data_IF_488021259015
#
_entry.id   IF_488021259015
#
_cell.length_a   1.000
_cell.length_b   1.000
_cell.length_c   1.000
_cell.angle_alpha   90.00
_cell.angle_beta   90.00
_cell.angle_gamma   90.00
#
_symmetry.space_group_name_H-M   'P 1'
#
loop_
_entity.id
_entity.type
_entity.pdbx_description
1 polymer ?
#
# COMPACT_ATOMS: atom_id res chain seq x y z
N UNK A 1 30.23 17.89 37.78
CA UNK A 1 30.90 16.77 37.03
C UNK A 1 29.53 15.93 37.01
N UNK A 2 29.37 15.60 35.75
CA UNK A 2 28.18 14.94 35.30
C UNK A 2 28.66 13.21 35.27
N UNK A 3 27.60 12.58 36.52
CA UNK A 3 27.92 10.93 37.10
C UNK A 3 27.48 9.81 35.42
N UNK A 4 27.32 10.67 34.26
CA UNK A 4 26.17 9.43 33.61
C UNK A 4 27.41 8.80 32.23
N UNK A 5 29.19 10.10 32.86
CA UNK A 5 30.27 9.72 30.97
C UNK A 5 31.87 9.06 31.69
N UNK A 6 31.98 8.37 31.17
CA UNK A 6 33.61 7.25 31.66
C UNK A 6 34.25 8.30 31.83
N UNK A 7 35.18 8.27 32.61
CA UNK A 7 35.43 9.29 33.43
C UNK A 7 37.54 8.84 33.25
N UNK A 8 37.76 8.03 32.54
CA UNK A 8 38.83 7.68 32.05
C UNK A 8 38.84 7.92 30.49
N UNK A 9 37.80 7.85 30.06
CA UNK A 9 37.99 7.44 28.42
C UNK A 9 37.01 8.53 28.02
N UNK A 10 36.51 9.47 29.15
CA UNK A 10 35.48 10.60 28.60
C UNK A 10 34.19 10.31 27.59
N UNK A 11 34.20 9.42 27.10
CA UNK A 11 32.91 8.62 26.44
C UNK A 11 31.73 8.94 27.25
N UNK A 12 30.69 9.64 26.94
CA UNK A 12 29.50 9.39 27.41
C UNK A 12 28.22 8.13 26.33
N UNK A 13 27.46 8.08 27.22
CA UNK A 13 26.36 6.98 26.46
C UNK A 13 25.94 8.40 25.70
N UNK A 14 25.61 7.91 24.41
CA UNK A 14 24.71 8.44 23.26
C UNK A 14 23.42 7.75 22.89
N UNK A 15 22.44 8.49 22.55
CA UNK A 15 21.16 8.58 22.52
C UNK A 15 21.37 7.91 20.94
N UNK A 16 20.12 6.92 20.28
CA UNK A 16 20.34 5.89 19.90
C UNK A 16 20.80 6.97 17.95
N UNK A 17 21.48 6.04 17.09
CA UNK A 17 21.85 6.67 15.86
C UNK A 17 23.27 8.21 16.08
N UNK A 18 23.48 8.21 17.40
CA UNK A 18 24.76 9.49 17.66
C UNK A 18 25.84 8.23 18.22
N UNK A 19 27.40 9.28 17.70
CA UNK A 19 28.49 8.91 17.97
C UNK A 19 29.71 9.94 18.35
N UNK A 20 30.56 9.50 18.79
CA UNK A 20 31.89 10.50 19.24
C UNK A 20 31.41 10.37 20.91
N UNK A 21 32.96 11.02 20.98
CA UNK A 21 33.08 10.91 22.44
C UNK A 21 32.07 11.57 23.64
N UNK A 22 31.76 13.49 22.18
CA UNK A 22 30.92 14.06 22.87
C UNK A 22 29.41 14.03 22.79
N UNK A 23 29.05 12.76 21.28
CA UNK A 23 27.62 12.17 21.52
C UNK A 23 27.21 13.68 20.15
N UNK A 24 27.88 13.81 19.43
CA UNK A 24 27.32 15.31 18.81
C UNK A 24 27.51 14.80 17.28
N UNK A 25 27.91 13.85 16.50
CA UNK A 25 28.19 13.33 15.35
C UNK A 25 26.83 12.16 14.98
N UNK A 26 25.98 12.39 13.88
CA UNK A 26 25.44 11.20 13.52
C UNK A 26 26.05 9.71 13.20
N UNK A 27 25.74 8.74 13.92
CA UNK A 27 26.56 7.14 13.49
C UNK A 27 26.58 6.73 11.64
N UNK A 28 27.15 5.90 11.29
CA UNK A 28 26.93 5.44 9.64
C UNK A 28 25.90 4.87 9.51
N UNK A 29 24.98 5.89 8.65
CA UNK A 29 23.78 5.16 7.89
C UNK A 29 22.38 6.28 8.96
N UNK A 30 22.93 7.16 9.91
CA UNK A 30 21.93 8.21 10.29
C UNK A 30 22.44 9.92 9.65
N UNK A 31 21.31 10.67 9.80
CA UNK A 31 21.66 11.52 9.53
C UNK A 31 21.04 12.39 10.35
N UNK A 32 20.96 14.00 10.65
CA UNK A 32 20.84 14.77 11.70
C UNK A 32 19.44 15.50 11.12
N UNK A 33 18.46 15.51 12.31
CA UNK A 33 16.82 15.54 12.11
C UNK A 33 16.74 17.26 12.68
N UNK A 34 15.21 17.63 12.38
CA UNK A 34 14.67 18.84 13.20
C UNK A 34 14.35 18.72 15.10
N UNK A 35 14.33 17.01 15.16
CA UNK A 35 13.83 16.36 16.49
C UNK A 35 14.87 16.91 18.03
N UNK A 36 14.54 17.07 19.01
CA UNK A 36 15.54 17.33 19.80
C UNK A 36 15.23 16.20 20.87
N UNK A 37 14.12 15.40 20.56
CA UNK A 37 14.08 14.17 21.31
C UNK A 37 15.29 13.29 20.31
N UNK A 38 15.15 13.24 18.81
CA UNK A 38 16.06 12.08 18.38
C UNK A 38 16.84 12.83 17.20
N UNK A 39 17.70 13.57 17.83
CA UNK A 39 18.70 14.50 16.88
C UNK A 39 19.31 13.65 15.55
N UNK A 40 19.47 12.51 15.35
CA UNK A 40 20.11 11.58 14.19
C UNK A 40 18.52 10.63 13.97
N UNK A 41 18.58 10.24 12.53
CA UNK A 41 17.64 9.28 12.18
C UNK A 41 18.19 8.77 11.04
N UNK A 42 17.61 7.82 10.83
CA UNK A 42 18.27 6.24 10.02
C UNK A 42 18.38 7.27 8.53
N UNK A 43 19.53 7.17 7.45
CA UNK A 43 19.02 7.26 6.39
C UNK A 43 18.29 6.81 5.42
N UNK A 44 17.19 6.92 5.00
CA UNK A 44 16.79 5.87 3.73
C UNK A 44 17.63 5.30 3.13
N UNK A 45 17.97 4.35 3.45
CA UNK A 45 18.50 3.27 2.14
C UNK A 45 17.59 2.91 1.27
N UNK A 46 17.68 2.97 -0.41
CA UNK A 46 16.90 2.57 -1.22
C UNK A 46 16.44 1.38 -1.10
N UNK A 47 16.75 0.20 -0.59
CA UNK A 47 16.14 -0.91 -0.21
C UNK A 47 15.17 -0.63 0.26
N UNK A 48 14.44 0.39 0.90
CA UNK A 48 13.33 0.81 1.86
C UNK A 48 12.75 2.00 0.61
N UNK A 49 12.66 2.16 -0.24
CA UNK A 49 11.70 3.14 -0.92
C UNK A 49 11.32 1.80 -2.36
N UNK A 50 10.67 1.21 -2.38
CA UNK A 50 9.92 0.08 -3.56
C UNK A 50 9.21 0.95 -3.57
N UNK A 51 8.77 1.42 -3.71
CA UNK A 51 7.46 2.24 -4.87
C UNK A 51 6.54 3.23 -3.51
N UNK A 52 6.06 4.26 -4.21
CA UNK A 52 4.75 4.67 -3.79
C UNK A 52 3.67 4.07 -4.95
N UNK A 53 4.12 3.44 -5.95
CA UNK A 53 3.44 2.61 -6.81
C UNK A 53 2.68 1.45 -6.66
N UNK A 54 3.74 0.75 -6.21
CA UNK A 54 3.48 -1.06 -6.25
C UNK A 54 2.20 -1.49 -5.49
N UNK A 55 1.64 -2.36 -6.32
CA UNK A 55 0.32 -2.87 -5.91
C UNK A 55 0.38 -3.58 -4.74
N UNK A 56 -0.40 -3.77 -4.20
CA UNK A 56 -0.65 -4.00 -2.51
C UNK A 56 -1.71 -5.92 -2.98
N UNK A 57 -0.31 -6.90 -2.49
CA UNK A 57 -0.93 -8.32 -2.55
C UNK A 57 -1.82 -8.76 -1.48
N UNK A 58 -2.71 -9.67 -1.69
CA UNK A 58 -3.06 -10.00 -0.53
C UNK A 58 -3.26 -12.10 -0.40
N UNK A 59 -3.08 -12.99 0.34
CA UNK A 59 -3.01 -14.32 0.13
C UNK A 59 -2.67 -14.43 1.63
N UNK A 60 -3.15 -15.71 1.19
CA UNK A 60 -3.47 -16.94 2.38
C UNK A 60 -2.17 -17.71 2.40
N UNK A 61 -1.29 -17.75 3.47
CA UNK A 61 -0.16 -18.87 3.70
C UNK A 61 -0.43 -19.26 5.00
N UNK A 62 0.63 -20.31 5.01
CA UNK A 62 0.85 -21.57 6.07
C UNK A 62 2.73 -20.98 6.53
N UNK A 63 2.63 -20.99 7.65
CA UNK A 63 3.96 -20.56 7.89
C UNK A 63 4.59 -22.15 8.46
N UNK A 64 5.09 -22.47 8.08
CA UNK A 64 5.99 -23.56 8.17
C UNK A 64 7.29 -23.56 9.39
N UNK A 65 8.19 -23.14 8.74
CA UNK A 65 9.88 -23.03 10.12
C UNK A 65 9.91 -21.42 9.60
N UNK A 66 11.49 -21.17 10.44
CA UNK A 66 12.12 -20.19 10.31
C UNK A 66 13.36 -20.37 11.01
N UNK A 67 14.44 -20.05 10.31
CA UNK A 67 15.65 -19.53 10.49
C UNK A 67 16.70 -18.43 10.37
N UNK A 68 17.58 -18.33 11.17
CA UNK A 68 18.61 -16.88 10.60
C UNK A 68 19.41 -17.12 9.44
N UNK A 69 19.38 -15.99 8.44
CA UNK A 69 20.48 -15.72 7.45
C UNK A 69 20.66 -14.81 7.53
N UNK A 70 22.29 -14.45 7.40
CA UNK A 70 22.81 -13.38 7.09
C UNK A 70 22.28 -11.91 7.91
N UNK A 71 21.80 -11.77 9.16
CA UNK A 71 20.90 -10.85 9.56
C UNK A 71 19.40 -10.75 9.53
N UNK A 72 19.02 -11.82 9.07
CA UNK A 72 17.72 -11.51 8.92
C UNK A 72 16.83 -12.91 9.09
N UNK A 73 15.51 -12.39 9.91
CA UNK A 73 14.59 -13.77 10.10
C UNK A 73 13.67 -14.09 8.46
N UNK A 74 14.43 -15.69 8.33
CA UNK A 74 13.29 -15.90 6.39
C UNK A 74 12.74 -17.25 7.32
N UNK A 75 11.74 -16.70 7.32
CA UNK A 75 10.69 -17.71 7.28
C UNK A 75 9.88 -18.51 6.13
N UNK A 76 10.05 -19.92 6.27
CA UNK A 76 9.32 -20.60 5.09
C UNK A 76 7.73 -21.11 5.15
N UNK A 77 7.21 -20.18 3.87
CA UNK A 77 5.91 -20.49 3.93
C UNK A 77 5.00 -21.23 2.75
N UNK A 78 4.13 -21.72 3.18
CA UNK A 78 3.36 -22.16 1.89
C UNK A 78 1.90 -21.40 1.24
N UNK A 79 2.24 -20.31 0.00
CA UNK A 79 0.65 -19.91 -0.44
C UNK A 79 -0.32 -20.88 -0.46
N UNK A 80 -1.34 -20.64 -0.11
CA UNK A 80 -2.43 -21.68 -0.23
C UNK A 80 -3.30 -20.91 -0.59
N UNK A 81 -3.89 -19.63 -0.98
CA UNK A 81 -4.60 -18.67 -1.51
C UNK A 81 -4.15 -17.65 -2.47
N UNK A 82 -3.70 -17.33 -3.38
CA UNK A 82 -3.92 -15.63 -3.70
C UNK A 82 -5.14 -14.62 -4.21
N UNK A 83 -5.40 -14.23 -3.37
CA UNK A 83 -6.59 -13.36 -3.38
C UNK A 83 -6.66 -12.10 -4.36
N UNK A 84 -5.56 -11.40 -4.04
CA UNK A 84 -5.03 -9.72 -4.87
C UNK A 84 -3.38 -10.06 -5.25
N UNK A 85 -3.64 -10.44 -6.65
CA UNK A 85 -2.31 -9.83 -7.42
C UNK A 85 -1.99 -8.66 -7.45
N UNK A 86 -0.78 -8.21 -7.33
CA UNK A 86 -0.60 -6.94 -7.49
C UNK A 86 -0.20 -6.81 -9.30
N UNK A 87 -1.30 -5.54 -9.17
CA UNK A 87 -1.06 -5.29 -10.55
C UNK A 87 0.31 -4.97 -10.97
N UNK A 88 0.69 -5.24 -12.51
CA UNK A 88 2.33 -5.02 -12.49
C UNK A 88 2.14 -3.57 -12.68
N UNK A 89 3.26 -2.62 -12.54
CA UNK A 89 3.54 -1.33 -12.85
C UNK A 89 4.10 -1.43 -14.27
N UNK A 90 3.14 -1.43 -15.69
CA UNK A 90 4.18 -1.31 -16.80
C UNK A 90 4.48 -0.21 -16.92
N UNK A 91 5.49 0.05 -16.29
CA UNK A 91 6.37 1.79 -17.25
C UNK A 91 6.92 1.76 -18.35
N UNK A 92 5.72 2.60 -19.04
CA UNK A 92 6.26 2.62 -20.44
C UNK A 92 6.02 1.14 -21.62
N UNK A 93 5.06 0.62 -21.42
CA UNK A 93 4.95 -0.84 -21.99
C UNK A 93 5.90 -1.57 -21.66
N UNK A 94 7.04 -1.36 -21.64
CA UNK A 94 7.69 -2.40 -21.27
C UNK A 94 8.28 -3.15 -20.16
N UNK A 95 7.51 -3.88 -20.45
CA UNK A 95 7.22 -5.35 -19.31
C UNK A 95 8.89 -6.13 -18.75
N UNK A 96 9.03 -5.47 -18.12
CA UNK A 96 10.84 -5.51 -17.81
C UNK A 96 10.41 -7.09 -16.83
N UNK A 97 11.58 -7.91 -17.31
CA UNK A 97 11.63 -9.76 -16.69
C UNK A 97 11.85 -9.71 -15.44
N UNK A 98 12.63 -8.59 -15.35
CA UNK A 98 12.98 -8.77 -13.44
C UNK A 98 11.68 -8.57 -12.89
N UNK A 99 10.64 -8.33 -13.39
CA UNK A 99 9.90 -7.78 -12.08
C UNK A 99 8.85 -9.18 -12.26
N UNK A 100 9.28 -10.46 -13.18
CA UNK A 100 8.20 -11.57 -12.61
C UNK A 100 8.23 -12.72 -12.00
N UNK A 101 9.54 -12.10 -10.95
CA UNK A 101 9.65 -12.48 -9.28
C UNK A 101 8.55 -12.57 -8.73
N UNK A 102 7.98 -11.57 -8.69
CA UNK A 102 7.35 -10.50 -7.94
C UNK A 102 5.82 -11.41 -8.06
N UNK A 103 5.83 -11.95 -9.46
CA UNK A 103 3.95 -12.44 -8.93
C UNK A 103 4.15 -13.59 -8.21
N UNK A 104 3.34 -13.07 -7.05
CA UNK A 104 2.89 -14.25 -5.89
C UNK A 104 2.37 -15.17 -6.42
N UNK A 105 2.49 -16.66 -6.70
CA UNK A 105 1.77 -18.18 -6.71
C UNK A 105 1.54 -18.81 -5.77
N UNK A 106 0.93 -20.05 -5.85
CA UNK A 106 0.65 -20.67 -4.68
C UNK A 106 2.27 -21.43 -5.07
N UNK A 107 2.56 -22.52 -3.34
CA UNK A 107 3.48 -23.17 -3.60
C UNK A 107 4.53 -22.37 -2.00
N UNK A 108 5.83 -23.10 -2.23
CA UNK A 108 6.63 -22.40 -1.29
C UNK A 108 7.18 -21.03 -1.81
N UNK A 109 7.23 -19.95 -0.45
CA UNK A 109 8.03 -18.90 -0.96
C UNK A 109 8.78 -18.65 0.26
N UNK A 110 9.61 -17.51 0.69
CA UNK A 110 9.97 -16.77 1.34
C UNK A 110 9.15 -15.63 2.53
N UNK A 111 9.34 -15.43 3.51
CA UNK A 111 9.10 -14.32 4.01
C UNK A 111 10.05 -13.96 4.94
N UNK A 112 10.68 -12.45 4.83
CA UNK A 112 11.94 -11.76 5.35
C UNK A 112 11.67 -10.97 6.09
N UNK A 113 12.31 -11.05 7.72
CA UNK A 113 11.89 -10.24 8.48
C UNK A 113 13.57 -9.56 8.98
N UNK A 114 13.68 -8.41 9.31
CA UNK A 114 15.06 -7.96 9.66
C UNK A 114 15.44 -8.17 10.91
N UNK A 115 16.42 -8.45 11.37
CA UNK A 115 16.87 -8.74 12.66
C UNK A 115 16.33 -8.03 13.83
N UNK A 116 16.35 -6.08 13.55
CA UNK A 116 15.87 -5.38 14.67
C UNK A 116 14.59 -5.27 14.48
N UNK A 117 13.44 -5.98 13.64
CA UNK A 117 12.21 -6.10 13.98
C UNK A 117 12.38 -7.63 14.45
N UNK A 118 12.88 -8.28 14.34
CA UNK A 118 12.97 -9.93 15.77
C UNK A 118 13.24 -9.20 16.84
N UNK A 119 14.09 -8.33 17.41
CA UNK A 119 14.06 -8.32 18.75
C UNK A 119 13.16 -7.66 19.08
N UNK A 120 12.36 -6.50 18.37
CA UNK A 120 10.68 -6.31 19.21
C UNK A 120 9.67 -7.11 18.60
N UNK A 121 10.37 -8.60 18.73
CA UNK A 121 8.75 -9.68 18.41
C UNK A 121 8.01 -9.10 17.60
N UNK A 122 8.45 -8.24 16.76
CA UNK A 122 7.90 -8.16 15.30
C UNK A 122 7.78 -8.30 14.17
N UNK A 123 6.74 -9.44 13.40
CA UNK A 123 5.93 -9.84 13.88
C UNK A 123 5.76 -10.58 14.36
N UNK A 124 4.73 -10.98 15.52
CA UNK A 124 4.64 -12.38 16.38
C UNK A 124 4.31 -13.75 15.81
N UNK A 125 5.10 -13.84 15.02
CA UNK A 125 4.60 -14.98 13.85
C UNK A 125 4.37 -16.38 14.56
N UNK A 126 3.46 -17.59 14.61
CA UNK A 126 3.59 -18.99 14.98
C UNK A 126 3.70 -19.72 13.99
N UNK A 127 4.64 -21.01 14.18
CA UNK A 127 4.45 -22.13 12.88
C UNK A 127 3.47 -23.18 13.17
N UNK A 128 3.07 -23.70 11.87
CA UNK A 128 1.75 -24.20 11.72
C UNK A 128 0.61 -23.17 11.83
N UNK A 129 0.59 -22.17 11.96
CA UNK A 129 -0.39 -21.17 11.94
C UNK A 129 -0.33 -20.48 10.78
N UNK A 130 -1.79 -20.25 10.17
CA UNK A 130 -2.09 -19.92 8.60
C UNK A 130 -2.39 -18.41 8.76
N UNK A 131 -1.87 -17.75 7.86
CA UNK A 131 -2.10 -16.15 8.35
C UNK A 131 -2.89 -15.74 7.08
N UNK A 132 -3.53 -14.24 6.83
CA UNK A 132 -4.12 -13.26 5.69
C UNK A 132 -2.94 -12.28 5.69
N UNK A 133 -2.24 -12.27 4.94
CA UNK A 133 -0.99 -11.51 4.38
C UNK A 133 -0.98 -10.50 3.61
N UNK A 134 -1.10 -9.36 3.86
CA UNK A 134 -1.38 -8.01 2.96
C UNK A 134 -0.52 -7.43 2.85
N UNK A 135 0.73 -7.24 1.60
CA UNK A 135 1.92 -6.85 1.49
C UNK A 135 2.15 -6.13 0.29
N UNK A 136 3.03 -4.80 0.98
CA UNK A 136 3.74 -4.05 -0.19
C UNK A 136 5.08 -4.02 -0.40
N UNK A 137 5.66 -4.12 -1.75
CA UNK A 137 7.13 -4.23 -1.61
C UNK A 137 7.42 -5.85 -1.61
N UNK A 138 8.63 -5.94 -2.27
CA UNK A 138 9.17 -6.91 -2.18
C UNK A 138 10.89 -7.16 -2.37
N UNK A 139 11.55 -8.40 -2.02
CA UNK A 139 12.87 -8.14 -2.15
C UNK A 139 13.07 -8.00 -3.45
N UNK A 140 14.14 -6.39 -3.43
CA UNK A 140 14.95 -6.69 -5.04
C UNK A 140 15.95 -7.46 -5.16
N UNK A 141 16.44 -7.76 -4.09
CA UNK A 141 17.55 -8.67 -3.87
C UNK A 141 17.43 -10.02 -4.42
N UNK A 142 18.20 -10.01 -5.60
CA UNK A 142 18.10 -11.79 -6.67
C UNK A 142 18.39 -12.54 -5.57
N UNK A 143 19.48 -12.60 -4.60
CA UNK A 143 20.05 -13.58 -3.63
C UNK A 143 18.52 -14.52 -2.67
N UNK A 144 17.58 -13.08 -2.25
CA UNK A 144 16.90 -13.52 -1.37
C UNK A 144 15.42 -12.97 -1.80
N UNK A 145 15.27 -13.96 -2.74
CA UNK A 145 13.43 -13.75 -3.25
C UNK A 145 12.46 -14.27 -2.31
N UNK A 146 11.45 -13.08 -2.26
CA UNK A 146 10.53 -13.49 -1.45
C UNK A 146 9.51 -12.35 -1.18
N UNK A 147 8.95 -11.95 0.12
CA UNK A 147 7.89 -10.84 0.26
C UNK A 147 8.68 -9.96 1.89
N UNK A 148 8.74 -9.21 1.59
CA UNK A 148 9.61 -8.15 2.67
C UNK A 148 8.59 -7.61 3.75
N UNK A 149 9.13 -8.20 5.23
CA UNK A 149 8.22 -7.37 6.17
C UNK A 149 8.55 -5.69 6.21
N UNK A 150 7.83 -5.05 6.12
CA UNK A 150 8.02 -3.53 6.30
C UNK A 150 6.25 -2.84 6.81
N UNK A 151 6.99 -1.71 7.31
CA UNK A 151 5.58 -0.99 8.33
C UNK A 151 4.07 -0.98 7.33
N UNK A 152 4.49 -1.42 5.93
CA UNK A 152 3.22 -1.03 5.07
C UNK A 152 2.23 -2.81 5.05
N UNK A 153 3.39 -3.66 6.01
CA UNK A 153 2.61 -5.01 6.04
C UNK A 153 1.83 -5.36 6.91
N UNK A 154 0.50 -5.72 6.76
CA UNK A 154 -0.38 -6.43 7.67
C UNK A 154 -0.47 -7.83 7.25
N UNK A 155 -0.44 -8.62 8.60
CA UNK A 155 -0.10 -9.54 8.97
C UNK A 155 -1.52 -10.66 10.18
N UNK A 156 -2.29 -11.15 10.16
CA UNK A 156 -3.81 -11.21 10.90
C UNK A 156 -3.80 -13.22 10.75
N UNK A 157 -4.15 -13.38 11.30
CA UNK A 157 -4.17 -15.15 11.99
C UNK A 157 -5.38 -15.31 11.40
N UNK A 158 -5.48 -16.44 10.44
CA UNK A 158 -6.53 -16.85 9.22
C UNK A 158 -8.07 -17.17 9.65
N UNK A 159 -8.80 -16.76 9.64
CA UNK A 159 -10.34 -17.52 9.94
C UNK A 159 -11.67 -17.49 8.90
N UNK A 160 -12.60 -18.21 9.19
CA UNK A 160 -13.19 -18.30 8.01
C UNK A 160 -14.73 -17.08 8.26
N UNK A 161 -14.67 -16.63 9.18
CA UNK A 161 -15.03 -14.91 8.91
C UNK A 161 -14.04 -14.49 7.84
N UNK A 162 -12.79 -14.01 8.67
CA UNK A 162 -12.10 -13.11 6.87
C UNK A 162 -12.04 -13.77 5.73
N UNK A 163 -12.43 -15.14 5.49
CA UNK A 163 -12.36 -15.43 4.10
C UNK A 163 -13.59 -15.13 3.79
N UNK A 164 -14.69 -15.36 4.28
CA UNK A 164 -16.39 -14.60 4.31
C UNK A 164 -16.36 -13.10 3.97
N UNK A 165 -15.47 -12.47 4.57
CA UNK A 165 -15.10 -10.95 4.28
C UNK A 165 -14.65 -10.25 3.35
N UNK A 166 -13.36 -11.84 3.11
CA UNK A 166 -12.47 -11.38 1.48
C UNK A 166 -13.94 -11.73 0.30
N UNK A 167 -14.52 -12.87 0.55
CA UNK A 167 -15.31 -13.24 -0.47
C UNK A 167 -16.28 -12.25 -1.08
N UNK A 168 -17.13 -11.51 0.19
CA UNK A 168 -17.70 -10.03 -0.03
C UNK A 168 -17.38 -9.65 -0.67
N UNK A 169 -15.88 -8.84 -0.43
CA UNK A 169 -15.11 -7.95 -1.16
C UNK A 169 -15.13 -8.13 -2.40
N UNK A 170 -14.44 -9.45 -2.45
CA UNK A 170 -14.36 -9.84 -4.27
C UNK A 170 -15.62 -10.09 -5.05
N UNK A 171 -17.04 -9.99 -4.14
CA UNK A 171 -17.98 -9.82 -5.20
C UNK A 171 -17.90 -8.07 -5.85
N UNK A 172 -17.94 -7.61 -4.39
CA UNK A 172 -18.40 -6.27 -4.63
C UNK A 172 -17.43 -5.39 -5.99
N UNK A 173 -16.33 -5.88 -5.95
CA UNK A 173 -15.24 -5.67 -6.88
C UNK A 173 -15.72 -6.22 -8.37
N UNK A 174 -15.85 -7.29 -8.50
CA UNK A 174 -16.08 -7.59 -9.64
C UNK A 174 -18.09 -7.06 -10.20
N UNK A 175 -18.52 -6.38 -9.27
CA UNK A 175 -19.48 -6.14 -9.73
C UNK A 175 -19.73 -4.21 -9.55
N UNK A 176 -18.42 -3.84 -9.46
CA UNK A 176 -18.15 -2.34 -9.56
C UNK A 176 -18.55 -1.47 -8.12
N UNK A 177 -19.46 -2.07 -7.03
CA UNK A 177 -19.81 -2.16 -5.99
C UNK A 177 -18.73 -1.74 -4.61
N UNK A 178 -17.88 -0.88 -5.40
CA UNK A 178 -16.85 -0.18 -4.73
C UNK A 178 -17.05 0.65 -4.98
N UNK A 179 -16.72 1.78 -3.71
CA UNK A 179 -16.85 3.43 -3.66
C UNK A 179 -15.86 3.97 -3.99
N UNK A 180 -16.25 4.80 -4.84
CA UNK A 180 -15.22 5.64 -5.91
C UNK A 180 -14.33 6.96 -5.13
N UNK A 181 -13.24 6.61 -4.55
CA UNK A 181 -12.94 8.08 -3.89
C UNK A 181 -12.82 9.79 -4.15
N UNK A 182 -14.10 9.97 -4.75
CA UNK A 182 -14.10 11.37 -5.67
C UNK A 182 -15.41 11.69 -5.20
N UNK A 183 -15.96 11.33 -4.42
CA UNK A 183 -17.16 12.49 -3.69
C UNK A 183 -17.57 12.30 -1.93
N UNK A 184 -16.83 14.04 -1.93
CA UNK A 184 -16.78 14.20 -0.91
C UNK A 184 -16.93 15.58 -0.84
N UNK A 185 -17.85 15.93 -1.43
CA UNK A 185 -18.16 17.80 -1.46
C UNK A 185 -19.69 17.94 -0.87
N UNK A 186 -20.18 17.18 0.65
CA UNK A 186 -20.59 17.66 1.61
C UNK A 186 -20.50 18.90 2.03
N UNK A 187 -20.61 20.09 1.65
CA UNK A 187 -20.37 21.21 2.26
C UNK A 187 -21.40 22.31 2.34
N UNK A 188 -22.61 22.16 2.35
CA UNK A 188 -24.28 22.48 2.27
C UNK A 188 -23.88 23.87 3.01
N UNK A 189 -23.57 25.06 2.29
CA UNK A 189 -23.18 26.47 2.63
C UNK A 189 -24.30 26.72 2.54
N UNK A 190 -25.10 26.81 4.12
CA UNK A 190 -26.53 26.99 4.82
C UNK A 190 -26.47 29.13 4.34
N UNK A 191 -26.47 29.99 2.70
CA UNK A 191 -26.75 31.09 2.76
C UNK A 191 -28.05 31.45 3.31
N UNK A 192 -28.30 31.66 4.55
CA UNK A 192 -29.40 32.63 4.95
C UNK A 192 -29.38 33.59 3.77
N UNK A 193 -30.41 33.91 2.96
CA UNK A 193 -30.53 34.84 1.97
C UNK A 193 -32.28 35.39 2.44
N UNK A 194 -32.29 36.84 3.04
CA UNK A 194 -33.45 36.89 3.68
C UNK A 194 -34.38 38.65 2.91
N UNK A 195 -35.56 38.35 2.40
CA UNK A 195 -36.43 39.54 2.07
C UNK A 195 -36.12 39.79 0.46
N UNK A 196 -36.70 39.49 -0.41
CA UNK A 196 -38.05 41.02 -0.98
C UNK A 196 -39.03 40.43 -1.32
N UNK A 197 -40.19 39.61 -0.78
CA UNK A 197 -41.98 40.26 -1.10
C UNK A 197 -42.44 40.57 -2.50
N UNK A 198 -42.75 39.27 -3.31
CA UNK A 198 -44.33 39.07 -3.64
C UNK A 198 -45.04 39.58 -4.94
N UNK A 199 -46.23 38.97 -5.37
CA UNK A 199 -46.83 39.14 -6.61
C UNK A 199 -46.84 38.19 -7.58
N UNK A 200 -47.78 36.71 -7.79
CA UNK A 200 -48.47 37.55 -8.87
C UNK A 200 -48.81 36.10 -10.26
N UNK A 201 -49.74 35.30 -9.58
CA UNK A 201 -51.23 34.72 -10.28
C UNK A 201 -50.65 33.82 -11.76
N UNK A 202 -50.95 32.66 -11.56
CA UNK A 202 -52.10 32.02 -12.76
C UNK A 202 -51.71 31.92 -14.17
N UNK A 203 -50.99 30.31 -14.50
CA UNK A 203 -52.12 29.65 -15.65
C UNK A 203 -52.27 30.43 -17.09
N UNK A 204 -52.27 29.00 -18.20
CA UNK A 204 -52.38 28.42 -19.64
C UNK A 204 -51.47 28.67 -20.66
N UNK A 205 -51.82 28.26 -21.65
CA UNK A 205 -52.15 26.89 -21.95
C UNK A 205 -52.50 26.38 -23.36
N UNK A 206 -51.69 25.29 -24.19
CA UNK A 206 -51.91 24.54 -25.29
C UNK A 206 -51.67 24.61 -26.35
N UNK A 207 -51.73 23.58 -27.24
CA UNK A 207 -51.84 23.53 -28.88
C UNK A 207 -50.55 23.61 -29.27
N UNK A 208 -50.34 23.32 -30.63
CA UNK A 208 -50.72 22.09 -31.28
C UNK A 208 -49.78 21.39 -32.51
N UNK A 209 -49.85 20.04 -32.47
CA UNK A 209 -48.58 19.79 -33.73
C UNK A 209 -49.07 19.69 -35.61
N UNK A 210 -48.04 19.76 -36.07
CA UNK A 210 -48.04 19.05 -37.29
C UNK A 210 -47.14 18.86 -38.52
N UNK A 211 -46.43 18.39 -39.08
CA UNK A 211 -46.03 17.93 -40.29
C UNK A 211 -46.25 17.95 -41.27
N UNK A 212 -45.81 17.72 -42.83
CA UNK A 212 -44.27 17.21 -43.17
C UNK A 212 -43.79 17.63 -44.68
N UNK A 213 -42.68 16.89 -44.89
CA UNK A 213 -42.30 16.94 -46.31
C UNK A 213 -41.18 17.85 -47.11
N UNK A 214 -39.97 17.62 -47.45
CA UNK A 214 -39.38 17.34 -49.19
C UNK A 214 -38.23 17.70 -48.94
N UNK A 215 -37.16 17.30 -49.90
CA UNK A 215 -37.25 16.06 -50.60
C UNK A 215 -35.56 15.90 -51.33
N UNK A 216 -34.79 14.69 -51.32
CA UNK A 216 -33.86 14.10 -52.28
C UNK A 216 -32.96 14.28 -51.69
N UNK A 217 -31.72 13.67 -52.33
CA UNK A 217 -31.42 12.54 -53.54
C UNK A 217 -29.90 12.01 -53.88
N UNK A 218 -29.97 10.29 -53.35
CA UNK A 218 -28.80 9.70 -54.15
C UNK A 218 -27.31 10.22 -53.63
N UNK A 219 -25.98 9.65 -53.77
CA UNK A 219 -26.10 8.41 -54.63
C UNK A 219 -25.10 7.49 -53.64
N UNK A 220 -24.92 6.14 -54.53
CA UNK A 220 -24.33 5.11 -53.83
C UNK A 220 -22.05 4.95 -54.56
N UNK A 221 -21.63 4.33 -54.72
CA UNK A 221 -21.06 2.72 -54.01
C UNK A 221 -20.07 2.87 -52.90
N UNK A 222 -19.10 1.74 -52.76
CA UNK A 222 -19.13 0.74 -53.52
C UNK A 222 -18.45 -0.29 -51.76
N UNK A 223 -18.25 -1.34 -52.44
CA UNK A 223 -17.43 -2.80 -51.41
C UNK A 223 -15.99 -2.82 -51.44
N UNK A 224 -15.19 -3.48 -50.65
CA UNK A 224 -13.60 -3.98 -50.41
C UNK A 224 -13.13 -4.47 -48.99
N UNK A 225 -13.73 -5.78 -49.01
CA UNK A 225 -13.14 -6.56 -48.04
C UNK A 225 -12.68 -6.61 -46.74
#
# INVERSE_FOLDING_TARGET
>A
MGKHCNQTTGQCPCKPGVTGLNCNRCAKGYQQSRSPIAPCVKIPTNDMDISMTSSVKVFRAEILERQMVDGWLKYTMRILTVFKRGSSSSVNGQSSDVYRYQRIRKGLLYFWVPESAHICKCPRIKNGVQYLILGKGDTMDPIRPGVLFNPKTLLVEFSDEIESKLKRFLKKERHGECPSSLSSNDHEYHHHNRNNDDHGHRRGSGKSSTMPEKSGSYSKDDYGY
#
